data_IF_171888145451
#
_entry.id   IF_171888145451
#
_cell.length_a   1.000
_cell.length_b   1.000
_cell.length_c   1.000
_cell.angle_alpha   90.00
_cell.angle_beta   90.00
_cell.angle_gamma   90.00
#
_symmetry.space_group_name_H-M   'P 1'
#
loop_
_entity.id
_entity.type
_entity.pdbx_description
1 polymer ?
#
# COMPACT_ATOMS: atom_id res chain seq x y z
N UNK A 1 -22.10 -5.52 17.46
CA UNK A 1 -22.51 -5.36 15.73
C UNK A 1 -21.64 -6.76 14.98
N UNK A 2 -21.62 -6.85 13.59
CA UNK A 2 -20.88 -8.28 13.41
C UNK A 2 -19.55 -7.73 13.42
N UNK A 3 -19.34 -7.07 13.03
CA UNK A 3 -17.86 -6.66 12.70
C UNK A 3 -16.93 -6.33 14.27
N UNK A 4 -18.04 -6.02 15.19
CA UNK A 4 -17.15 -6.21 16.21
C UNK A 4 -17.11 -7.37 17.35
N UNK A 5 -17.42 -8.29 16.92
CA UNK A 5 -17.39 -9.75 17.17
C UNK A 5 -16.11 -10.26 16.56
N UNK A 6 -15.83 -9.99 14.95
CA UNK A 6 -14.77 -10.06 14.46
C UNK A 6 -13.56 -10.12 14.19
N UNK A 7 -13.31 -8.63 14.93
CA UNK A 7 -12.52 -7.73 15.41
C UNK A 7 -12.20 -8.57 17.10
N UNK A 8 -13.07 -8.77 17.88
CA UNK A 8 -12.84 -9.30 19.07
C UNK A 8 -12.62 -10.96 18.84
N UNK A 9 -12.85 -11.46 18.22
CA UNK A 9 -12.38 -13.41 17.73
C UNK A 9 -10.88 -13.08 17.35
N UNK A 10 -10.55 -12.30 16.50
CA UNK A 10 -9.13 -12.21 15.95
C UNK A 10 -8.16 -11.32 16.90
N UNK A 11 -8.38 -10.84 17.74
CA UNK A 11 -7.97 -9.89 18.55
C UNK A 11 -7.90 -10.36 20.09
N UNK A 12 -8.22 -11.58 20.28
CA UNK A 12 -8.48 -12.66 21.41
C UNK A 12 -7.08 -12.80 21.83
N UNK A 13 -6.54 -12.77 22.96
CA UNK A 13 -5.09 -12.49 23.62
C UNK A 13 -4.45 -14.12 23.49
N UNK A 14 -5.43 -15.71 23.64
CA UNK A 14 -5.06 -16.33 23.59
C UNK A 14 -5.19 -17.46 22.44
N UNK A 15 -6.03 -16.78 21.51
CA UNK A 15 -6.40 -17.64 20.28
C UNK A 15 -6.57 -16.57 19.09
N UNK A 16 -6.47 -15.36 19.08
CA UNK A 16 -6.52 -14.45 18.15
C UNK A 16 -5.39 -14.58 17.33
N UNK A 17 -5.22 -14.18 16.15
CA UNK A 17 -4.22 -13.76 15.02
C UNK A 17 -3.80 -12.74 14.95
N UNK A 18 -4.17 -11.78 15.77
CA UNK A 18 -3.98 -10.09 15.25
C UNK A 18 -3.77 -9.76 17.17
N UNK A 19 -2.89 -9.08 17.22
CA UNK A 19 -1.97 -7.94 18.31
C UNK A 19 -3.69 -7.60 18.64
N UNK A 20 -3.86 -6.82 17.55
CA UNK A 20 -4.73 -5.40 17.59
C UNK A 20 -4.63 -5.42 16.94
N UNK A 21 -6.45 -4.53 16.26
CA UNK A 21 -6.95 -3.82 14.74
C UNK A 21 -7.70 -2.42 15.32
N UNK A 22 -7.47 -2.19 14.30
CA UNK A 22 -8.01 -0.42 14.33
C UNK A 22 -9.31 -0.61 12.88
N UNK A 23 -10.43 -0.33 12.99
CA UNK A 23 -11.46 -0.51 11.67
C UNK A 23 -12.29 0.84 11.80
N UNK A 24 -11.93 1.34 10.59
CA UNK A 24 -13.01 2.85 10.68
C UNK A 24 -13.39 2.65 9.13
N UNK A 25 -15.05 3.22 9.29
CA UNK A 25 -15.50 3.36 7.82
C UNK A 25 -16.06 4.88 8.11
N UNK A 26 -16.04 4.87 7.05
CA UNK A 26 -16.60 6.75 6.40
C UNK A 26 -17.21 6.90 5.59
N UNK A 27 -18.58 7.66 4.75
CA UNK A 27 -19.34 7.37 4.01
C UNK A 27 -18.70 8.82 2.91
N UNK A 28 -19.26 9.07 2.15
CA UNK A 28 -19.21 9.80 1.00
C UNK A 28 -19.30 11.29 1.97
N UNK A 29 -20.38 11.63 2.80
CA UNK A 29 -20.69 13.02 3.40
C UNK A 29 -19.98 12.92 4.56
N UNK A 30 -18.98 12.25 4.73
CA UNK A 30 -17.91 12.08 5.63
C UNK A 30 -18.70 11.84 6.93
N UNK A 31 -19.46 11.30 6.85
CA UNK A 31 -20.61 10.36 8.38
C UNK A 31 -19.57 9.07 8.97
N UNK A 32 -19.10 9.24 10.12
CA UNK A 32 -18.47 8.17 10.41
C UNK A 32 -19.72 7.03 10.44
N UNK A 33 -19.33 5.91 9.76
CA UNK A 33 -19.92 4.99 9.52
C UNK A 33 -20.18 3.71 10.82
N UNK A 34 -19.15 3.79 11.31
CA UNK A 34 -17.98 3.09 12.27
C UNK A 34 -16.88 3.21 12.72
N UNK A 35 -16.28 2.66 13.96
CA UNK A 35 -15.24 3.13 14.24
C UNK A 35 -15.22 2.25 15.67
N UNK A 36 -14.26 1.63 15.75
CA UNK A 36 -13.52 0.78 16.62
C UNK A 36 -11.90 0.33 16.98
N UNK A 37 -11.55 0.16 17.78
CA UNK A 37 -10.09 -0.02 17.85
C UNK A 37 -10.32 -1.12 19.52
N UNK A 38 -9.45 -2.13 18.79
CA UNK A 38 -9.51 -3.98 20.05
C UNK A 38 -8.29 -3.97 19.92
N UNK A 39 -7.73 -4.78 21.18
CA UNK A 39 -6.97 -5.31 20.95
C UNK A 39 -5.79 -4.59 21.70
N UNK A 40 -4.37 -4.69 21.58
CA UNK A 40 -2.97 -4.66 22.27
C UNK A 40 -1.93 -3.69 20.84
N UNK A 41 -1.31 -2.97 21.19
CA UNK A 41 -0.28 -2.07 20.37
C UNK A 41 1.29 -2.83 20.51
N UNK A 42 1.46 -3.95 21.11
CA UNK A 42 2.23 -4.42 21.46
C UNK A 42 2.10 -6.03 21.87
N UNK A 43 3.62 -6.49 22.18
CA UNK A 43 3.98 -8.08 22.45
C UNK A 43 4.07 -7.72 23.87
N UNK A 44 3.57 -8.61 24.73
CA UNK A 44 3.83 -8.60 26.71
C UNK A 44 2.66 -8.31 27.33
N UNK A 45 3.00 -8.33 28.63
CA UNK A 45 1.45 -8.50 29.16
C UNK A 45 1.31 -7.11 30.22
N UNK A 46 1.67 -5.89 29.86
CA UNK A 46 2.05 -4.46 30.23
C UNK A 46 2.19 -3.16 28.95
N UNK A 47 1.21 -3.73 27.81
CA UNK A 47 0.98 -3.10 26.74
C UNK A 47 0.10 -1.88 26.50
N UNK A 48 0.01 -0.89 25.95
CA UNK A 48 -1.38 -0.04 25.68
C UNK A 48 -1.84 -0.57 24.98
N UNK A 49 -3.31 -0.62 24.94
CA UNK A 49 -4.57 -0.91 24.37
C UNK A 49 -4.52 -0.22 22.83
N UNK A 50 -4.86 -0.59 21.99
CA UNK A 50 -4.36 0.40 20.41
C UNK A 50 -5.62 0.96 20.36
N UNK A 51 -5.47 2.00 19.70
CA UNK A 51 -6.20 2.84 19.96
C UNK A 51 -6.48 3.76 18.52
N UNK A 52 -7.75 4.58 17.35
CA UNK A 52 -7.39 4.86 16.62
C UNK A 52 -6.46 5.88 16.32
N UNK A 53 -5.83 6.53 17.28
CA UNK A 53 -4.34 7.46 16.92
C UNK A 53 -3.29 6.49 17.25
N UNK A 54 -3.12 5.17 17.16
CA UNK A 54 -1.68 4.34 17.24
C UNK A 54 -1.27 4.80 15.98
N UNK A 55 -0.15 4.58 16.12
CA UNK A 55 0.80 4.90 15.04
C UNK A 55 1.01 3.03 14.47
N UNK A 56 0.54 2.77 12.92
CA UNK A 56 0.42 1.72 12.54
C UNK A 56 1.91 1.98 11.63
N UNK A 57 2.38 0.64 10.97
CA UNK A 57 3.70 0.44 9.71
C UNK A 57 1.93 0.25 8.67
N UNK A 58 1.93 1.16 7.66
CA UNK A 58 0.74 0.74 6.63
C UNK A 58 1.26 0.12 5.23
N UNK A 59 2.69 0.09 5.33
CA UNK A 59 3.37 -0.35 4.09
C UNK A 59 2.99 -0.28 2.79
N UNK A 60 2.54 -0.96 2.08
CA UNK A 60 1.88 -0.86 0.88
C UNK A 60 0.91 0.00 0.50
N UNK A 61 0.14 0.55 1.61
CA UNK A 61 -1.11 1.29 1.28
C UNK A 61 -0.35 2.79 0.94
N UNK A 62 0.49 2.66 1.22
CA UNK A 62 1.62 3.99 0.96
C UNK A 62 1.62 4.71 -0.32
N UNK A 63 1.87 3.71 -1.24
CA UNK A 63 1.32 3.43 -2.65
C UNK A 63 0.43 4.70 -3.11
N UNK A 64 -0.84 4.58 -2.38
CA UNK A 64 -2.09 5.37 -2.45
C UNK A 64 -1.78 6.59 -2.23
N UNK A 65 -0.52 6.98 -1.40
CA UNK A 65 -0.36 8.33 -0.65
C UNK A 65 0.30 9.13 -2.17
N UNK A 66 1.49 8.09 -2.49
CA UNK A 66 2.60 8.26 -4.05
C UNK A 66 1.29 8.35 -4.29
N UNK A 67 0.97 7.81 -5.44
CA UNK A 67 -0.45 7.94 -6.26
C UNK A 67 -0.97 9.52 -6.53
N UNK A 68 -1.82 9.59 -5.80
CA UNK A 68 -2.46 10.99 -5.40
C UNK A 68 -1.34 11.84 -5.23
N UNK A 69 -0.14 12.05 -4.91
CA UNK A 69 1.26 13.03 -4.71
C UNK A 69 1.43 13.43 -6.40
N UNK A 70 1.45 12.02 -7.44
CA UNK A 70 2.27 11.97 -8.55
C UNK A 70 0.73 12.58 -9.51
N UNK A 71 -0.46 12.73 -9.60
CA UNK A 71 -1.70 12.31 -10.36
C UNK A 71 -1.79 14.32 -9.82
N UNK A 72 -1.35 14.93 -9.03
CA UNK A 72 -1.35 16.32 -8.74
C UNK A 72 -0.56 16.79 -9.39
N UNK A 73 1.14 16.19 -9.34
CA UNK A 73 1.51 16.57 -10.60
C UNK A 73 1.11 16.65 -11.97
N UNK A 74 0.64 15.71 -12.35
CA UNK A 74 0.10 15.45 -13.13
C UNK A 74 -0.98 16.84 -13.95
N UNK A 75 -1.91 16.76 -12.66
CA UNK A 75 -2.75 18.23 -12.73
C UNK A 75 -2.39 19.88 -12.68
N UNK A 76 -1.10 19.92 -12.55
CA UNK A 76 -0.29 21.05 -12.77
C UNK A 76 0.67 21.20 -13.59
N UNK A 77 0.25 19.73 -14.80
CA UNK A 77 1.18 19.57 -16.31
C UNK A 77 2.87 19.59 -16.40
N UNK A 78 3.28 19.19 -14.61
CA UNK A 78 4.64 19.01 -14.56
C UNK A 78 5.26 18.10 -14.97
N UNK A 79 4.51 17.05 -15.13
CA UNK A 79 4.72 15.45 -15.56
C UNK A 79 3.60 15.33 -16.68
N UNK A 80 3.24 14.19 -17.61
CA UNK A 80 2.81 13.60 -17.83
C UNK A 80 2.77 11.92 -17.69
N UNK A 81 1.38 11.43 -17.84
CA UNK A 81 1.27 9.66 -17.54
C UNK A 81 2.17 9.43 -18.60
N UNK A 82 2.23 9.56 -19.84
CA UNK A 82 2.99 8.95 -20.87
C UNK A 82 4.44 9.52 -20.98
N UNK A 83 4.84 10.43 -19.97
CA UNK A 83 6.22 10.90 -20.03
C UNK A 83 7.19 9.66 -20.07
N UNK A 84 8.20 10.00 -20.58
CA UNK A 84 9.60 8.68 -20.33
C UNK A 84 10.12 9.08 -19.62
N UNK A 85 10.10 8.11 -18.25
CA UNK A 85 10.10 8.04 -16.74
C UNK A 85 12.49 8.17 -16.68
N UNK A 86 12.52 7.28 -17.73
CA UNK A 86 14.08 6.93 -18.37
C UNK A 86 14.81 8.42 -17.94
N UNK A 87 14.13 9.73 -18.55
CA UNK A 87 14.61 10.89 -18.53
C UNK A 87 14.82 11.31 -17.01
N UNK A 88 13.89 11.16 -16.05
CA UNK A 88 14.06 11.41 -14.85
C UNK A 88 15.03 10.09 -14.05
N UNK A 89 15.06 9.24 -14.40
CA UNK A 89 15.62 8.09 -13.66
C UNK A 89 16.39 7.24 -14.66
N UNK A 90 17.74 8.29 -14.74
CA UNK A 90 18.63 7.29 -15.94
C UNK A 90 19.13 5.78 -15.48
N UNK A 91 19.09 5.29 -14.59
CA UNK A 91 18.89 3.69 -13.95
C UNK A 91 18.47 3.23 -14.81
N UNK A 92 17.25 3.61 -14.72
CA UNK A 92 16.18 2.62 -16.04
C UNK A 92 16.37 2.52 -17.04
N UNK A 93 17.63 3.15 -18.09
CA UNK A 93 17.59 3.26 -19.35
C UNK A 93 18.52 1.96 -19.61
N UNK A 94 19.30 1.01 -18.70
CA UNK A 94 19.95 0.12 -18.91
C UNK A 94 19.01 -0.96 -18.02
N UNK A 95 18.12 -1.11 -18.03
CA UNK A 95 17.24 -2.24 -16.84
C UNK A 95 16.83 -3.08 -17.94
N UNK A 96 17.27 -4.29 -17.58
CA UNK A 96 17.28 -5.90 -18.67
C UNK A 96 15.97 -6.24 -17.92
N UNK A 97 15.12 -6.82 -19.21
CA UNK A 97 13.74 -7.85 -18.39
C UNK A 97 14.47 -9.24 -18.51
N UNK A 98 14.37 -9.63 -17.63
CA UNK A 98 14.29 -10.88 -17.21
C UNK A 98 13.15 -11.95 -18.20
N UNK A 99 13.76 -12.58 -18.83
CA UNK A 99 12.83 -13.55 -19.52
C UNK A 99 13.19 -15.32 -19.51
N UNK A 100 12.25 -16.08 -18.93
CA UNK A 100 11.82 -17.57 -18.24
C UNK A 100 11.95 -18.07 -19.72
N UNK A 101 12.87 -18.58 -20.67
CA UNK A 101 13.29 -19.25 -21.41
C UNK A 101 13.00 -20.58 -21.30
N UNK A 102 12.95 -21.44 -21.56
CA UNK A 102 12.90 -23.03 -21.72
C UNK A 102 14.49 -23.31 -22.07
N UNK A 103 15.25 -22.83 -23.01
CA UNK A 103 16.59 -23.05 -22.78
C UNK A 103 17.60 -22.44 -22.21
N UNK A 104 17.17 -21.93 -21.14
CA UNK A 104 18.22 -20.78 -19.90
C UNK A 104 17.85 -19.49 -20.38
N UNK A 105 18.91 -18.50 -19.30
CA UNK A 105 18.88 -17.70 -18.94
C UNK A 105 18.81 -16.69 -19.65
N UNK A 106 17.76 -16.01 -20.26
CA UNK A 106 18.09 -15.06 -21.45
C UNK A 106 17.37 -13.40 -20.46
N UNK A 107 18.18 -12.34 -20.56
CA UNK A 107 17.94 -11.28 -20.13
C UNK A 107 17.89 -10.21 -21.74
N UNK A 108 16.48 -10.02 -21.58
CA UNK A 108 16.26 -9.36 -23.05
C UNK A 108 16.02 -7.39 -22.92
N UNK A 109 16.70 -6.93 -23.97
CA UNK A 109 16.82 -5.42 -23.84
C UNK A 109 15.20 -4.47 -24.23
N UNK A 110 14.19 -4.64 -23.63
CA UNK A 110 12.84 -3.74 -24.55
C UNK A 110 13.10 -2.30 -24.34
N UNK A 111 13.30 -2.14 -25.99
CA UNK A 111 13.08 -0.64 -26.11
C UNK A 111 12.19 0.33 -26.25
N UNK A 112 10.89 -0.56 -26.29
CA UNK A 112 9.42 0.21 -25.94
C UNK A 112 8.69 0.52 -25.53
N UNK A 113 8.87 -0.02 -23.69
CA UNK A 113 7.97 -0.22 -23.00
C UNK A 113 8.09 0.07 -21.59
N UNK A 114 8.33 0.63 -21.31
CA UNK A 114 8.35 1.57 -20.17
C UNK A 114 7.34 2.87 -19.20
N UNK A 115 6.15 2.44 -19.76
CA UNK A 115 4.67 3.20 -19.15
C UNK A 115 4.69 2.20 -17.98
N UNK A 116 5.66 1.73 -16.95
CA UNK A 116 5.65 1.01 -16.19
C UNK A 116 5.38 1.50 -14.82
N UNK A 117 6.23 2.65 -14.67
CA UNK A 117 6.12 3.14 -13.35
C UNK A 117 4.91 3.91 -12.97
N UNK A 118 3.86 4.30 -13.75
CA UNK A 118 3.13 5.04 -13.21
C UNK A 118 1.61 4.23 -13.42
N UNK A 119 1.68 3.37 -14.24
CA UNK A 119 0.19 2.49 -14.89
C UNK A 119 0.32 1.02 -13.64
N UNK A 120 1.33 0.53 -13.48
CA UNK A 120 1.55 -0.61 -12.93
C UNK A 120 1.98 -0.15 -11.02
N UNK A 121 2.02 0.58 -10.66
CA UNK A 121 2.56 1.16 -9.31
C UNK A 121 1.35 1.19 -8.49
N UNK A 122 0.27 1.02 -9.64
CA UNK A 122 -0.82 1.54 -8.95
C UNK A 122 -1.98 0.48 -8.85
N UNK A 123 -1.45 -0.87 -8.50
CA UNK A 123 -2.34 -2.12 -8.76
C UNK A 123 -1.54 -2.68 -7.39
#
# INVERSE_FOLDING_TARGET
>A
MEIDRILEQFTDPDTGSLHGAVFIAIDDSGREIYHNAVGRAAFGSNTESVTADSLCWIASMTKLVTAVAVMQLVERGLISLDDDVREVIPELKDMMVFENGSKGMIFSCFLSTLLIVLRLTMI
#
